data_IF_042241808403
#
_entry.id   IF_042241808403
#
_cell.length_a   1.000
_cell.length_b   1.000
_cell.length_c   1.000
_cell.angle_alpha   90.00
_cell.angle_beta   90.00
_cell.angle_gamma   90.00
#
_symmetry.space_group_name_H-M   'P 1'
#
loop_
_entity.id
_entity.type
_entity.pdbx_description
1 polymer ?
#
# COMPACT_ATOMS: atom_id res chain seq x y z
N UNK A 1 -52.02 20.62 2.73
CA UNK A 1 -50.55 20.70 2.01
C UNK A 1 -50.10 21.81 0.90
N UNK A 2 -49.96 23.10 1.42
CA UNK A 2 -49.76 24.22 1.05
C UNK A 2 -48.49 24.51 0.79
N UNK A 3 -47.97 23.28 -0.72
CA UNK A 3 -46.75 24.31 -1.17
C UNK A 3 -46.34 25.45 -1.27
N UNK A 4 -45.77 26.11 -0.89
CA UNK A 4 -45.57 27.89 -0.26
C UNK A 4 -43.93 28.05 -1.20
N UNK A 5 -44.49 28.47 -2.56
CA UNK A 5 -42.97 28.76 -3.02
C UNK A 5 -42.42 29.96 -3.31
N UNK A 6 -42.94 30.77 -2.57
CA UNK A 6 -42.66 32.20 -1.68
C UNK A 6 -41.23 32.49 -0.64
N UNK A 7 -41.69 30.66 0.43
CA UNK A 7 -40.43 30.89 1.05
C UNK A 7 -38.92 29.79 0.71
N UNK A 8 -39.49 29.54 -0.43
CA UNK A 8 -38.21 28.87 -0.80
C UNK A 8 -37.04 29.94 -1.70
N UNK A 9 -37.91 31.07 -1.99
CA UNK A 9 -37.25 32.22 -2.87
C UNK A 9 -36.55 33.16 -1.53
N UNK A 10 -37.10 32.66 -0.42
CA UNK A 10 -36.72 33.80 0.71
C UNK A 10 -35.26 33.51 0.94
N UNK A 11 -35.24 31.96 1.64
CA UNK A 11 -34.66 31.09 1.64
C UNK A 11 -32.57 31.53 0.67
N UNK A 12 -33.17 31.19 -0.90
CA UNK A 12 -32.34 30.96 -2.08
C UNK A 12 -32.04 32.69 -2.33
N UNK A 13 -32.58 33.49 -1.48
CA UNK A 13 -32.19 35.42 -1.67
C UNK A 13 -31.24 35.14 -0.63
N UNK A 14 -31.23 34.50 0.53
CA UNK A 14 -30.11 35.11 1.51
C UNK A 14 -28.75 34.23 1.42
N UNK A 15 -28.61 33.14 0.57
CA UNK A 15 -27.94 32.29 -0.11
C UNK A 15 -27.10 33.52 -1.05
N UNK A 16 -27.61 34.51 -1.36
CA UNK A 16 -26.96 35.54 -2.21
C UNK A 16 -26.87 34.82 -3.89
N UNK A 17 -27.99 34.11 -4.25
CA UNK A 17 -28.28 33.84 -5.34
C UNK A 17 -29.34 34.40 -5.92
N UNK A 18 -29.13 35.71 -6.55
CA UNK A 18 -30.12 36.97 -7.30
C UNK A 18 -30.83 36.58 -8.16
N UNK A 19 -30.28 35.76 -9.40
CA UNK A 19 -30.94 34.99 -10.17
C UNK A 19 -30.14 33.79 -10.50
N UNK A 20 -31.02 32.25 -11.02
CA UNK A 20 -31.01 31.60 -11.50
C UNK A 20 -30.39 31.64 -12.89
N UNK A 21 -29.48 31.89 -13.04
CA UNK A 21 -28.90 31.61 -14.44
C UNK A 21 -28.54 30.82 -14.53
N UNK A 22 -28.73 29.54 -15.67
CA UNK A 22 -28.45 28.82 -15.86
C UNK A 22 -26.72 28.55 -15.66
N UNK A 23 -26.40 29.04 -16.16
CA UNK A 23 -24.68 29.29 -15.66
C UNK A 23 -23.97 29.04 -14.82
N UNK A 24 -24.60 29.79 -13.96
CA UNK A 24 -24.35 29.46 -11.97
C UNK A 24 -24.42 28.76 -11.24
N UNK A 25 -25.63 27.56 -12.16
CA UNK A 25 -26.07 26.83 -11.68
C UNK A 25 -25.00 25.02 -12.31
N UNK A 26 -24.48 25.31 -13.01
CA UNK A 26 -23.99 24.96 -14.33
C UNK A 26 -22.28 24.47 -13.52
N UNK A 27 -22.00 25.84 -12.67
CA UNK A 27 -20.60 25.95 -12.41
C UNK A 27 -20.79 25.56 -10.85
N UNK A 28 -21.61 25.57 -10.36
CA UNK A 28 -21.67 25.30 -8.65
C UNK A 28 -22.02 23.54 -8.91
N UNK A 29 -22.27 23.20 -10.03
CA UNK A 29 -22.38 21.37 -9.80
C UNK A 29 -21.12 21.65 -9.96
N UNK A 30 -20.27 21.96 -10.68
CA UNK A 30 -18.88 21.40 -11.77
C UNK A 30 -17.74 21.66 -9.86
N UNK A 31 -18.38 22.42 -9.14
CA UNK A 31 -17.43 22.52 -8.31
C UNK A 31 -17.52 21.76 -7.50
N UNK A 32 -18.99 21.55 -7.30
CA UNK A 32 -18.85 20.38 -5.94
C UNK A 32 -18.69 19.14 -6.32
N UNK A 33 -18.92 18.48 -7.85
CA UNK A 33 -18.33 17.79 -8.46
C UNK A 33 -16.44 17.21 -8.11
N UNK A 34 -16.11 18.18 -8.48
CA UNK A 34 -14.70 18.55 -8.46
C UNK A 34 -13.69 18.18 -6.79
N UNK A 35 -14.67 19.15 -6.39
CA UNK A 35 -14.74 18.59 -4.80
C UNK A 35 -14.51 17.57 -4.45
N UNK A 36 -15.87 17.01 -4.51
CA UNK A 36 -16.48 15.13 -4.32
C UNK A 36 -15.11 14.28 -4.96
N UNK A 37 -15.12 14.68 -5.94
CA UNK A 37 -13.99 14.03 -6.73
C UNK A 37 -12.16 14.02 -6.02
N UNK A 38 -11.88 15.46 -5.92
CA UNK A 38 -10.67 15.45 -4.73
C UNK A 38 -10.88 14.95 -3.54
N UNK A 39 -11.73 14.94 -3.18
CA UNK A 39 -11.75 14.62 -1.73
C UNK A 39 -12.00 12.47 -1.84
N UNK A 40 -12.88 11.97 -3.13
CA UNK A 40 -12.72 10.64 -2.96
C UNK A 40 -11.52 10.43 -2.99
N UNK A 41 -10.50 11.04 -4.19
CA UNK A 41 -9.03 10.45 -4.64
C UNK A 41 -8.28 10.67 -3.64
N UNK A 42 -8.31 12.33 -2.69
CA UNK A 42 -7.28 11.93 -1.82
C UNK A 42 -7.70 10.66 -0.31
N UNK A 43 -8.71 10.35 -0.08
CA UNK A 43 -9.29 8.96 0.69
C UNK A 43 -8.80 8.32 0.13
N UNK A 44 -8.67 7.89 -1.18
CA UNK A 44 -8.06 6.30 -1.58
C UNK A 44 -6.78 6.43 -2.09
N UNK A 45 -6.10 7.16 -2.34
CA UNK A 45 -4.14 7.86 -2.34
C UNK A 45 -3.78 6.87 -1.41
N UNK A 46 -3.99 7.68 -0.42
CA UNK A 46 -3.19 6.98 0.94
C UNK A 46 -2.97 5.58 1.14
N UNK A 47 -4.71 4.80 0.69
CA UNK A 47 -4.83 3.41 1.00
C UNK A 47 -3.81 2.21 0.11
N UNK A 48 -3.50 3.27 -1.56
CA UNK A 48 -3.33 2.51 -2.65
C UNK A 48 -1.94 2.29 -2.08
N UNK A 49 -1.19 3.79 -1.79
CA UNK A 49 0.22 4.05 -1.60
C UNK A 49 0.77 2.83 -0.72
N UNK A 50 -0.01 2.83 0.68
CA UNK A 50 0.26 2.27 1.81
C UNK A 50 0.41 0.80 1.32
N UNK A 51 1.69 0.33 1.35
CA UNK A 51 2.76 -0.65 0.87
C UNK A 51 2.15 -1.52 1.95
N UNK A 52 1.39 -3.15 1.99
CA UNK A 52 1.16 -3.86 2.62
C UNK A 52 2.87 -3.97 3.89
N UNK A 53 2.49 -3.84 5.01
CA UNK A 53 3.12 -4.30 6.08
C UNK A 53 4.03 -5.53 5.65
N UNK A 54 3.16 -6.72 5.15
CA UNK A 54 3.70 -7.59 4.51
C UNK A 54 4.62 -7.65 3.50
N UNK A 55 4.68 -7.13 2.50
CA UNK A 55 5.27 -6.23 1.11
C UNK A 55 6.29 -5.92 1.72
N UNK A 56 6.41 -4.71 2.34
CA UNK A 56 7.25 -3.83 3.19
C UNK A 56 8.26 -4.80 3.86
N UNK A 57 7.79 -5.38 4.72
CA UNK A 57 8.94 -6.83 5.58
C UNK A 57 9.30 -7.66 4.39
N UNK A 58 9.29 -8.36 3.18
CA UNK A 58 9.88 -8.95 2.29
C UNK A 58 10.63 -8.18 1.48
N UNK A 59 10.08 -7.21 1.25
CA UNK A 59 11.44 -6.17 0.50
C UNK A 59 12.61 -5.38 1.23
N UNK A 60 12.23 -5.42 2.62
CA UNK A 60 12.95 -5.28 3.27
C UNK A 60 14.31 -6.26 3.37
N UNK A 61 14.02 -7.25 3.54
CA UNK A 61 14.70 -8.56 3.26
C UNK A 61 14.95 -8.92 2.01
N UNK A 62 14.69 -8.64 0.99
CA UNK A 62 15.45 -8.88 -0.24
C UNK A 62 16.56 -7.32 -0.35
N UNK A 63 16.73 -6.31 0.23
CA UNK A 63 17.16 -5.67 0.25
C UNK A 63 18.35 -5.57 0.86
N UNK A 64 18.40 -6.00 2.31
CA UNK A 64 19.56 -6.61 2.75
C UNK A 64 20.39 -7.82 2.05
N UNK A 65 19.70 -8.63 1.36
CA UNK A 65 20.23 -9.41 0.62
C UNK A 65 21.00 -9.58 -0.43
N UNK A 66 20.11 -7.80 -0.91
CA UNK A 66 20.79 -7.07 -2.02
C UNK A 66 22.07 -6.44 -1.73
N UNK A 67 22.51 -5.92 -0.66
CA UNK A 67 23.61 -5.04 0.13
C UNK A 67 24.74 -6.13 0.46
N UNK A 68 24.84 -7.32 0.40
CA UNK A 68 25.26 -8.59 0.50
C UNK A 68 25.55 -9.19 -0.96
N UNK A 69 25.12 -8.54 -1.85
CA UNK A 69 25.46 -9.01 -3.54
C UNK A 69 24.26 -9.85 -4.21
N UNK A 70 23.35 -10.71 -3.29
CA UNK A 70 22.45 -11.10 -4.07
C UNK A 70 21.23 -10.45 -4.11
N UNK A 71 20.67 -9.47 -5.53
CA UNK A 71 19.74 -8.78 -5.82
C UNK A 71 18.58 -9.92 -6.71
N UNK A 72 17.63 -9.76 -6.06
CA UNK A 72 16.19 -10.60 -6.63
C UNK A 72 15.99 -9.30 -7.81
N UNK A 73 15.57 -10.18 -8.65
CA UNK A 73 15.42 -9.65 -10.01
C UNK A 73 13.50 -9.45 -9.95
N UNK A 74 13.28 -8.31 -10.38
CA UNK A 74 12.17 -7.99 -10.27
C UNK A 74 10.98 -8.86 -11.01
N UNK A 75 10.83 -10.39 -11.89
CA UNK A 75 10.20 -10.94 -12.09
C UNK A 75 10.21 -12.34 -11.50
N UNK A 76 11.31 -12.50 -9.98
CA UNK A 76 11.58 -13.47 -9.64
C UNK A 76 10.42 -13.57 -8.37
N UNK A 77 9.69 -14.82 -8.17
CA UNK A 77 9.21 -14.91 -7.09
C UNK A 77 9.55 -15.37 -6.21
N UNK A 78 9.24 -15.28 -4.29
CA UNK A 78 9.64 -15.42 -3.46
C UNK A 78 10.40 -16.62 -3.22
N UNK A 79 9.90 -17.77 -3.60
CA UNK A 79 10.04 -19.47 -3.56
C UNK A 79 11.56 -19.44 -4.60
N UNK A 80 11.07 -19.44 -5.71
CA UNK A 80 12.10 -19.09 -6.62
C UNK A 80 13.36 -18.39 -6.58
N UNK A 81 13.54 -17.20 -5.55
CA UNK A 81 14.73 -16.67 -4.92
C UNK A 81 15.47 -17.19 -4.04
N UNK A 82 14.34 -18.03 -2.96
CA UNK A 82 14.80 -18.54 -2.11
C UNK A 82 15.91 -20.01 -2.53
N UNK A 83 15.38 -20.50 -3.29
CA UNK A 83 15.93 -21.32 -4.35
C UNK A 83 17.35 -21.34 -4.87
N UNK A 84 17.68 -20.00 -5.72
CA UNK A 84 18.74 -19.23 -6.28
C UNK A 84 19.58 -18.85 -4.88
N UNK A 85 19.09 -18.13 -3.75
CA UNK A 85 20.19 -18.31 -2.69
C UNK A 85 20.64 -19.61 -2.07
N UNK A 86 19.97 -20.19 -2.04
CA UNK A 86 20.58 -21.56 -1.72
C UNK A 86 21.57 -22.16 -2.53
N UNK A 87 21.10 -22.25 -3.86
CA UNK A 87 22.62 -22.15 -4.55
C UNK A 87 23.57 -21.28 -4.66
N UNK A 88 23.32 -20.15 -4.29
CA UNK A 88 24.99 -19.19 -4.63
C UNK A 88 25.16 -19.17 -3.04
N UNK A 89 24.38 -19.37 -1.82
CA UNK A 89 25.04 -18.98 -0.56
C UNK A 89 24.44 -19.92 0.35
N UNK A 90 24.82 -21.48 0.39
CA UNK A 90 23.90 -22.45 0.81
C UNK A 90 24.20 -21.84 2.69
N UNK A 91 24.65 -21.02 2.95
CA UNK A 91 24.79 -20.10 4.62
C UNK A 91 23.46 -19.76 4.77
N UNK A 92 23.28 -19.34 3.74
CA UNK A 92 21.61 -18.22 3.65
C UNK A 92 20.65 -19.15 3.51
N UNK A 93 20.38 -19.97 2.88
CA UNK A 93 19.66 -21.01 2.48
C UNK A 93 18.34 -21.59 3.04
N UNK A 94 18.48 -21.87 4.44
CA UNK A 94 17.82 -22.10 5.37
C UNK A 94 16.96 -20.88 5.85
N UNK A 95 17.54 -19.42 6.25
CA UNK A 95 16.95 -18.38 6.36
C UNK A 95 15.77 -17.59 5.48
N UNK A 96 16.44 -17.61 4.49
CA UNK A 96 15.89 -17.31 3.04
C UNK A 96 14.48 -18.18 2.24
N UNK A 97 14.70 -19.81 3.05
CA UNK A 97 13.44 -20.33 2.53
C UNK A 97 12.37 -20.32 3.68
N UNK A 98 12.74 -19.97 4.64
CA UNK A 98 11.70 -19.65 6.13
C UNK A 98 11.46 -18.42 5.78
N UNK A 99 11.88 -17.45 5.30
CA UNK A 99 11.87 -15.70 5.20
C UNK A 99 10.26 -16.02 3.47
N UNK A 100 10.64 -16.89 2.75
CA UNK A 100 9.78 -16.83 1.27
C UNK A 100 8.75 -17.80 1.74
N UNK A 101 9.13 -18.71 2.60
CA UNK A 101 7.59 -19.44 3.42
C UNK A 101 6.67 -18.62 4.19
N UNK A 102 7.08 -17.79 5.00
CA UNK A 102 6.43 -16.90 5.65
C UNK A 102 5.32 -15.71 4.83
N UNK A 103 6.13 -15.53 3.54
CA UNK A 103 6.04 -14.26 3.00
C UNK A 103 4.80 -14.82 2.28
N UNK A 104 5.10 -16.11 1.11
CA UNK A 104 4.24 -16.80 0.86
C UNK A 104 2.71 -17.01 1.50
N UNK A 105 3.09 -17.43 2.74
CA UNK A 105 1.70 -17.76 3.41
C UNK A 105 0.93 -16.54 3.83
N UNK A 106 1.78 -15.67 4.53
CA UNK A 106 0.80 -14.11 4.41
C UNK A 106 0.18 -13.62 3.36
N UNK A 107 0.90 -13.79 2.04
CA UNK A 107 -0.01 -13.29 0.96
C UNK A 107 -1.22 -13.95 0.06
N UNK A 108 -1.01 -15.84 0.33
CA UNK A 108 -1.89 -16.21 -0.25
C UNK A 108 -2.77 -16.94 0.65
N UNK A 109 -2.43 -17.40 2.01
CA UNK A 109 -2.74 -18.30 3.12
C UNK A 109 -3.84 -17.23 3.56
N UNK A 110 -5.40 -17.38 3.74
CA UNK A 110 -6.30 -17.04 4.54
C UNK A 110 -6.32 -17.56 5.70
N UNK A 111 -5.25 -17.47 7.28
CA UNK A 111 -5.29 -17.72 8.05
C UNK A 111 -4.93 -17.41 9.53
N UNK A 112 -5.04 -17.83 10.80
CA UNK A 112 -4.76 -17.27 12.23
C UNK A 112 -3.83 -17.31 12.04
N UNK A 113 -3.30 -16.12 13.10
CA UNK A 113 -1.72 -16.10 12.97
C UNK A 113 -1.02 -14.78 12.08
N UNK A 114 -1.75 -14.08 11.17
CA UNK A 114 -0.91 -13.47 10.51
C UNK A 114 -0.10 -12.22 11.35
N UNK A 115 -0.60 -11.46 12.43
CA UNK A 115 0.39 -10.81 12.91
C UNK A 115 1.52 -11.91 13.61
N UNK A 116 1.36 -13.35 13.85
CA UNK A 116 2.52 -14.02 14.05
C UNK A 116 3.45 -13.81 13.22
N UNK A 117 3.25 -14.52 12.26
CA UNK A 117 4.01 -14.47 11.00
C UNK A 117 4.92 -13.71 10.57
N UNK A 118 3.93 -12.31 10.86
CA UNK A 118 4.79 -10.83 9.98
C UNK A 118 5.94 -10.74 11.08
N UNK A 119 5.81 -10.91 12.30
CA UNK A 119 6.97 -10.78 12.99
C UNK A 119 8.10 -11.81 12.94
N UNK A 120 7.75 -13.19 12.45
CA UNK A 120 8.48 -14.00 12.10
C UNK A 120 9.39 -13.55 11.06
N UNK A 121 8.41 -12.78 9.84
CA UNK A 121 9.04 -12.75 8.84
C UNK A 121 10.51 -11.13 8.84
N UNK A 122 9.80 -10.80 10.03
CA UNK A 122 10.77 -9.23 10.71
C UNK A 122 12.03 -10.06 11.09
N UNK A 123 11.51 -11.04 12.24
CA UNK A 123 12.55 -11.20 12.92
C UNK A 123 13.92 -12.26 12.34
N UNK A 124 13.35 -12.85 10.69
CA UNK A 124 14.48 -13.47 9.52
C UNK A 124 15.40 -11.97 9.11
N UNK A 125 14.92 -10.65 9.04
CA UNK A 125 15.94 -9.43 8.87
C UNK A 125 16.55 -9.22 9.85
N UNK A 126 16.80 -9.41 11.08
CA UNK A 126 17.54 -9.37 12.32
C UNK A 126 18.54 -10.33 12.47
N UNK A 127 17.78 -12.07 11.96
CA UNK A 127 19.07 -13.10 12.16
C UNK A 127 20.14 -13.34 11.30
N UNK A 128 20.01 -12.25 9.73
CA UNK A 128 20.75 -12.44 8.88
C UNK A 128 22.16 -11.61 9.39
N UNK A 129 23.08 -13.04 9.12
CA UNK A 129 24.73 -12.84 9.45
C UNK A 129 25.37 -11.13 9.53
N UNK A 130 26.21 -10.81 9.92
CA UNK A 130 26.63 -9.69 9.39
C UNK A 130 27.67 -9.68 8.50
N UNK A 131 27.56 -8.64 7.90
CA UNK A 131 28.19 -8.43 6.35
C UNK A 131 29.58 -8.83 6.63
N UNK A 132 30.20 -9.68 5.74
CA UNK A 132 31.78 -10.72 5.31
C UNK A 132 32.05 -9.21 4.61
N UNK A 133 32.74 -8.04 5.35
CA UNK A 133 33.92 -7.24 5.07
C UNK A 133 34.71 -7.66 3.96
N UNK A 134 34.89 -7.16 3.04
CA UNK A 134 35.92 -7.94 1.98
C UNK A 134 36.68 -7.25 2.63
N UNK A 135 37.98 -7.84 2.82
CA UNK A 135 39.25 -7.57 3.18
C UNK A 135 39.98 -7.46 1.52
N UNK A 136 40.55 -6.28 1.38
CA UNK A 136 40.66 -5.40 0.01
C UNK A 136 42.35 -6.01 0.68
#
# INVERSE_FOLDING_TARGET
LGYNPQRQREVLSRLGWRDPDWRSMSASLAVLCGIALLVVTLWTLPRRLAVDPVQRAWLKYCAELKRRGIARADWEGPLAFAQRVARERPDLAALTDEAAGYYAELRYARGDGRDHKLRCLQQCVRRLPPRRRKRS
#
